data_IF_444935564519
#
_entry.id   IF_444935564519
#
_cell.length_a   1.000
_cell.length_b   1.000
_cell.length_c   1.000
_cell.angle_alpha   90.00
_cell.angle_beta   90.00
_cell.angle_gamma   90.00
#
_symmetry.space_group_name_H-M   'P 1'
#
loop_
_entity.id
_entity.type
_entity.pdbx_description
1 polymer ?
#
# COMPACT_ATOMS: atom_id res chain seq x y z
N UNK A 1 -20.08 13.08 28.20
CA UNK A 1 -18.70 13.62 28.37
C UNK A 1 -17.55 12.68 28.12
N UNK A 2 -18.12 11.24 28.29
CA UNK A 2 -17.17 10.33 27.55
C UNK A 2 -17.03 10.10 26.34
N UNK A 3 -17.97 10.71 25.76
CA UNK A 3 -17.46 10.75 23.88
C UNK A 3 -16.70 11.54 23.03
N UNK A 4 -16.68 12.54 24.02
CA UNK A 4 -15.49 14.29 23.48
C UNK A 4 -14.09 13.41 23.64
N UNK A 5 -14.00 12.73 25.02
CA UNK A 5 -12.63 12.24 25.89
C UNK A 5 -12.36 11.16 24.97
N UNK A 6 -12.84 10.30 24.07
CA UNK A 6 -12.75 9.08 22.79
C UNK A 6 -12.08 9.82 21.97
N UNK A 7 -12.68 10.88 21.83
CA UNK A 7 -11.82 11.62 19.88
C UNK A 7 -10.52 12.53 20.31
N UNK A 8 -10.31 12.73 21.92
CA UNK A 8 -9.15 13.18 22.11
C UNK A 8 -8.03 12.66 22.36
N UNK A 9 -8.29 11.38 22.66
CA UNK A 9 -7.78 10.55 23.01
C UNK A 9 -5.96 10.34 21.50
N UNK A 10 -6.87 10.45 20.18
CA UNK A 10 -5.94 9.61 19.10
C UNK A 10 -5.23 10.91 19.06
N UNK A 11 -5.67 12.37 18.98
CA UNK A 11 -5.23 13.36 18.86
C UNK A 11 -3.99 14.02 19.78
N UNK A 12 -3.87 13.54 21.13
CA UNK A 12 -3.53 13.69 22.42
C UNK A 12 -2.33 12.70 21.88
N UNK A 13 -2.31 11.49 21.55
CA UNK A 13 -1.31 10.44 21.83
C UNK A 13 -0.54 10.97 20.50
N UNK A 14 -1.39 11.68 19.30
CA UNK A 14 -0.34 11.58 17.95
C UNK A 14 0.56 12.81 18.43
N UNK A 15 -0.07 14.46 19.20
CA UNK A 15 1.27 15.26 19.53
C UNK A 15 2.30 14.81 20.72
N UNK A 16 2.05 13.90 21.76
CA UNK A 16 2.73 13.16 22.43
C UNK A 16 3.76 12.37 21.91
N UNK A 17 3.62 11.60 20.51
CA UNK A 17 4.34 10.85 20.10
C UNK A 17 5.30 11.83 18.71
N UNK A 18 5.01 13.25 18.55
CA UNK A 18 5.33 14.19 17.87
C UNK A 18 6.36 14.94 18.70
N UNK A 19 6.18 14.47 19.72
CA UNK A 19 6.61 15.39 21.45
C UNK A 19 7.94 14.45 21.16
N UNK A 20 7.78 13.27 21.68
CA UNK A 20 8.68 12.09 21.84
C UNK A 20 9.75 12.06 20.68
N UNK A 21 9.59 12.03 19.37
CA UNK A 21 10.30 11.45 18.31
C UNK A 21 11.15 13.64 18.00
N UNK A 22 10.43 14.36 18.27
CA UNK A 22 11.16 15.85 18.20
C UNK A 22 12.70 15.55 19.26
N UNK A 23 11.81 15.36 20.43
CA UNK A 23 13.00 15.00 21.51
C UNK A 23 14.23 13.88 21.52
N UNK A 24 13.67 12.73 21.15
CA UNK A 24 14.97 11.64 21.14
C UNK A 24 15.48 11.54 19.75
N UNK A 25 15.28 12.37 18.62
CA UNK A 25 15.86 12.52 17.53
C UNK A 25 16.74 13.77 17.10
N UNK A 26 16.57 14.44 18.07
CA UNK A 26 17.73 16.09 18.31
C UNK A 26 17.22 17.02 16.73
N UNK A 27 15.60 16.69 16.46
CA UNK A 27 14.68 17.51 15.49
C UNK A 27 14.85 16.93 14.29
N UNK A 28 15.70 15.78 13.86
CA UNK A 28 15.54 15.65 12.57
C UNK A 28 14.40 15.32 12.10
N UNK A 29 13.44 14.78 13.17
CA UNK A 29 12.01 14.40 13.08
C UNK A 29 11.19 15.83 12.53
N UNK A 30 11.65 16.61 12.50
CA UNK A 30 10.79 17.97 11.37
C UNK A 30 11.58 18.54 9.74
N UNK A 31 12.34 17.59 10.09
CA UNK A 31 13.71 17.84 8.41
C UNK A 31 12.25 17.61 7.51
N UNK A 32 12.42 18.79 6.31
CA UNK A 32 12.02 18.79 5.19
C UNK A 32 11.73 17.04 4.50
N UNK A 33 13.23 16.65 4.43
CA UNK A 33 13.22 15.30 3.68
C UNK A 33 12.25 14.20 4.68
N UNK A 34 12.18 13.78 5.94
CA UNK A 34 11.38 13.21 6.40
C UNK A 34 9.93 13.33 6.58
N UNK A 35 9.60 14.66 6.44
CA UNK A 35 8.16 14.99 6.17
C UNK A 35 7.83 14.56 4.63
N UNK A 36 8.96 15.31 3.80
CA UNK A 36 8.15 14.02 2.33
C UNK A 36 8.12 12.59 2.27
N UNK A 37 9.31 12.15 2.80
CA UNK A 37 9.33 10.49 3.31
C UNK A 37 7.82 10.45 3.33
N UNK A 38 7.44 10.57 4.97
CA UNK A 38 6.40 10.46 5.73
C UNK A 38 4.48 10.63 4.45
N UNK A 39 4.85 11.65 3.90
CA UNK A 39 3.97 12.04 2.80
C UNK A 39 3.74 10.81 1.86
N UNK A 40 4.79 10.65 1.34
CA UNK A 40 5.38 9.33 0.26
C UNK A 40 4.96 7.99 0.48
N UNK A 41 5.02 8.05 1.76
CA UNK A 41 4.40 6.10 2.30
C UNK A 41 3.23 6.52 2.05
N UNK A 42 2.66 7.50 2.77
CA UNK A 42 0.94 8.00 2.89
C UNK A 42 0.37 8.02 1.73
N UNK A 43 1.17 8.55 0.46
CA UNK A 43 0.69 8.56 -0.78
C UNK A 43 0.53 6.93 -1.39
N UNK A 44 1.11 5.91 -1.14
CA UNK A 44 0.86 4.72 -1.73
C UNK A 44 -0.20 4.52 -1.14
N UNK A 45 -0.32 4.47 0.28
CA UNK A 45 -1.95 4.08 0.76
C UNK A 45 -3.01 4.58 0.65
N UNK A 46 -2.90 5.68 0.30
CA UNK A 46 -4.08 6.97 -0.20
C UNK A 46 -4.85 6.05 -1.37
N UNK A 47 -3.45 6.07 -2.45
CA UNK A 47 -4.12 5.78 -3.44
C UNK A 47 -4.57 4.20 -3.84
N UNK A 48 -4.11 3.29 -2.88
CA UNK A 48 -4.54 1.57 -2.56
C UNK A 48 -5.70 1.60 -2.01
N UNK A 49 -6.44 2.91 -1.11
CA UNK A 49 -7.76 2.86 -0.45
C UNK A 49 -8.84 3.11 -1.54
N UNK A 50 -8.47 4.25 -2.41
CA UNK A 50 -9.23 4.26 -3.43
C UNK A 50 -10.19 2.65 -3.39
N UNK A 51 -9.23 2.30 -4.15
CA UNK A 51 -9.48 0.78 -4.73
C UNK A 51 -10.33 -0.28 -3.96
N UNK A 52 -9.69 0.25 -2.27
CA UNK A 52 -10.51 -0.70 -1.58
C UNK A 52 -11.73 0.27 -1.61
N UNK A 53 -12.08 1.14 -1.26
CA UNK A 53 -13.51 1.79 -0.75
C UNK A 53 -14.65 0.98 -1.68
N UNK A 54 -14.32 1.05 -3.19
CA UNK A 54 -14.91 0.34 -4.02
C UNK A 54 -15.28 -1.15 -3.96
N UNK A 55 -14.05 -2.05 -3.71
CA UNK A 55 -14.88 -3.36 -3.14
C UNK A 55 -16.01 -3.00 -1.97
N UNK A 56 -15.74 -2.44 -0.77
CA UNK A 56 -15.86 -2.15 0.52
C UNK A 56 -17.61 -2.08 0.30
N UNK A 57 -18.12 -0.80 -0.80
CA UNK A 57 -19.43 -0.86 -0.90
C UNK A 57 -20.27 -1.65 -1.14
N UNK A 58 -19.44 -2.60 -2.07
CA UNK A 58 -19.80 -4.03 -1.99
C UNK A 58 -20.48 -5.13 -1.07
N UNK A 59 -20.45 -4.52 0.13
CA UNK A 59 -20.69 -5.41 1.33
C UNK A 59 -19.39 -6.44 1.32
N UNK A 60 -18.21 -5.81 0.92
CA UNK A 60 -17.43 -7.02 0.61
C UNK A 60 -16.21 -6.43 1.66
N UNK A 61 -15.43 -7.00 2.36
CA UNK A 61 -14.25 -6.61 3.29
C UNK A 61 -13.09 -7.35 3.20
N UNK A 62 -12.83 -6.92 1.77
CA UNK A 62 -11.42 -7.10 1.42
C UNK A 62 -10.36 -6.46 2.12
N UNK A 63 -9.19 -7.23 2.52
CA UNK A 63 -7.92 -6.84 3.07
C UNK A 63 -6.76 -7.15 2.44
N UNK A 64 -7.17 -7.60 1.28
CA UNK A 64 -5.98 -8.42 0.14
C UNK A 64 -4.75 -7.30 -0.15
N UNK A 65 -5.45 -6.16 0.05
CA UNK A 65 -4.62 -4.87 -0.97
C UNK A 65 -3.41 -5.12 -1.01
N UNK A 66 -2.88 -5.41 1.05
CA UNK A 66 -0.75 -5.50 0.93
C UNK A 66 -0.58 -6.11 0.81
N UNK A 67 -1.35 -7.55 0.18
CA UNK A 67 -0.50 -8.73 -0.11
C UNK A 67 -0.26 -8.95 -1.70
N UNK A 68 -1.59 -8.40 -2.60
CA UNK A 68 -1.74 -8.81 -3.88
C UNK A 68 -0.58 -7.74 -4.32
N UNK A 69 -0.30 -6.19 -3.49
CA UNK A 69 0.06 -5.07 -4.15
C UNK A 69 1.88 -5.73 -4.45
N UNK A 70 2.19 -6.61 -3.24
CA UNK A 70 3.45 -6.96 -2.98
C UNK A 70 4.08 -8.28 -3.57
N UNK A 71 2.90 -9.24 -4.28
CA UNK A 71 3.10 -10.20 -5.19
C UNK A 71 3.32 -9.67 -6.42
N UNK A 72 1.77 -8.51 -6.84
CA UNK A 72 2.25 -8.14 -8.09
C UNK A 72 3.19 -7.71 -8.54
N UNK A 73 3.97 -6.69 -7.57
CA UNK A 73 5.37 -6.21 -7.68
C UNK A 73 6.55 -6.79 -7.85
N UNK A 74 6.55 -7.93 -6.62
CA UNK A 74 7.61 -8.98 -7.09
C UNK A 74 8.08 -10.19 -8.58
N UNK A 75 6.20 -10.36 -8.73
CA UNK A 75 6.57 -11.22 -10.08
C UNK A 75 6.59 -10.66 -11.37
N UNK A 76 6.24 -9.37 -11.38
CA UNK A 76 6.42 -8.08 -11.93
C UNK A 76 8.09 -7.69 -12.41
N UNK A 77 8.49 -8.07 -11.23
CA UNK A 77 9.96 -7.60 -11.26
C UNK A 77 10.65 -8.31 -12.10
N UNK A 78 10.65 -10.00 -11.29
CA UNK A 78 10.95 -11.21 -11.87
C UNK A 78 10.59 -11.37 -13.28
N UNK A 79 9.80 -10.95 -13.87
CA UNK A 79 9.62 -11.01 -15.37
C UNK A 79 10.01 -10.08 -16.18
N UNK A 80 10.38 -9.17 -15.68
CA UNK A 80 10.31 -7.63 -16.60
C UNK A 80 11.77 -7.36 -16.42
N UNK A 81 12.88 -8.15 -15.45
CA UNK A 81 14.19 -7.60 -15.15
C UNK A 81 14.89 -6.03 -14.98
N UNK A 82 15.01 -5.33 -16.20
CA UNK A 82 15.25 -3.93 -16.10
C UNK A 82 14.30 -3.11 -16.92
N UNK A 83 13.31 -3.89 -17.62
CA UNK A 83 12.51 -2.65 -18.61
C UNK A 83 11.38 -2.06 -17.80
N UNK A 84 11.30 -1.09 -17.89
CA UNK A 84 10.02 -0.15 -16.97
C UNK A 84 8.80 -0.02 -17.48
N UNK A 85 8.90 -0.42 -18.61
CA UNK A 85 7.40 -0.09 -19.50
C UNK A 85 6.88 -1.34 -18.97
N UNK A 86 7.47 -2.38 -19.58
CA UNK A 86 7.16 -4.14 -19.15
C UNK A 86 6.51 -3.94 -17.40
N UNK A 87 7.04 -3.64 -16.87
CA UNK A 87 6.96 -3.75 -15.41
C UNK A 87 5.39 -3.33 -14.95
N UNK A 88 5.06 -2.12 -15.79
CA UNK A 88 4.03 -1.42 -15.20
C UNK A 88 3.34 -2.10 -16.19
N UNK A 89 2.67 -2.84 -17.06
CA UNK A 89 1.94 -3.88 -17.88
C UNK A 89 1.54 -5.07 -16.97
N UNK A 90 2.89 -5.90 -16.80
CA UNK A 90 3.01 -6.81 -15.94
C UNK A 90 2.14 -6.90 -14.15
N UNK A 91 2.77 -5.37 -13.68
CA UNK A 91 1.84 -5.27 -12.87
C UNK A 91 0.83 -5.35 -12.25
N UNK A 92 -0.08 -4.91 -13.73
CA UNK A 92 -1.40 -4.36 -13.93
C UNK A 92 -2.42 -5.98 -14.10
N UNK A 93 -1.33 -6.69 -15.09
CA UNK A 93 -1.65 -8.16 -15.44
C UNK A 93 -2.07 -8.58 -14.00
N UNK A 94 -0.64 -8.74 -13.38
CA UNK A 94 -0.84 -9.44 -12.09
C UNK A 94 -1.80 -9.63 -10.93
N UNK A 95 -2.08 -7.75 -11.10
CA UNK A 95 -2.76 -6.87 -10.47
C UNK A 95 -3.93 -8.02 -9.74
N UNK A 96 -4.70 -7.68 -11.46
CA UNK A 96 -6.10 -8.55 -12.31
C UNK A 96 -6.15 -10.17 -11.59
N UNK A 97 -5.10 -10.53 -11.87
CA UNK A 97 -5.26 -12.03 -11.79
C UNK A 97 -4.84 -12.45 -9.97
N UNK A 98 -4.49 -11.61 -9.04
CA UNK A 98 -4.57 -11.48 -7.85
C UNK A 98 -6.00 -11.16 -7.37
N UNK A 99 -6.76 -10.20 -8.12
CA UNK A 99 -7.90 -10.12 -7.73
C UNK A 99 -8.86 -11.08 -7.63
N UNK A 100 -8.78 -11.37 -9.16
CA UNK A 100 -9.40 -12.65 -9.57
C UNK A 100 -9.52 -14.02 -9.13
N UNK A 101 -8.11 -14.11 -8.17
CA UNK A 101 -8.39 -15.19 -7.61
C UNK A 101 -8.99 -15.04 -6.27
N UNK A 102 -8.80 -13.74 -5.54
CA UNK A 102 -9.91 -13.49 -4.24
C UNK A 102 -11.17 -13.60 -4.56
N UNK A 103 -11.84 -13.46 -5.68
CA UNK A 103 -12.93 -13.30 -6.17
C UNK A 103 -13.38 -14.77 -6.30
N UNK A 104 -12.73 -15.77 -7.25
CA UNK A 104 -13.01 -17.19 -7.37
C UNK A 104 -12.89 -17.74 -6.09
N UNK A 105 -12.33 -17.83 -5.20
CA UNK A 105 -11.88 -18.25 -3.99
C UNK A 105 -13.18 -17.66 -3.30
N UNK A 106 -13.90 -16.30 -3.23
CA UNK A 106 -15.46 -16.08 -2.41
C UNK A 106 -16.38 -17.10 -3.44
N UNK A 107 -16.52 -16.41 -4.40
CA UNK A 107 -17.43 -16.93 -5.13
C UNK A 107 -17.65 -18.62 -5.45
N UNK A 108 -16.62 -19.43 -5.48
CA UNK A 108 -17.00 -21.04 -5.53
C UNK A 108 -16.43 -21.34 -4.26
N UNK A 109 -15.57 -20.97 -3.38
CA UNK A 109 -15.53 -21.31 -2.41
C UNK A 109 -16.42 -21.54 -1.03
N UNK A 110 -17.62 -20.48 -1.48
CA UNK A 110 -18.46 -19.45 -0.71
C UNK A 110 -17.94 -19.38 1.21
N UNK A 111 -16.69 -18.85 1.26
CA UNK A 111 -15.77 -18.45 1.99
C UNK A 111 -16.20 -16.96 2.55
N UNK A 112 -16.23 -16.30 3.24
CA UNK A 112 -15.72 -15.10 3.36
C UNK A 112 -14.81 -14.46 3.13
N UNK A 113 -15.34 -13.12 2.22
CA UNK A 113 -14.26 -12.62 1.33
C UNK A 113 -12.94 -12.02 2.71
N UNK A 114 -13.31 -11.58 3.47
CA UNK A 114 -12.33 -11.24 5.05
C UNK A 114 -11.60 -12.36 5.12
N UNK A 115 -11.61 -13.97 4.85
CA UNK A 115 -10.72 -14.87 5.09
C UNK A 115 -9.72 -15.46 3.96
N UNK A 116 -10.45 -14.92 3.07
CA UNK A 116 -9.91 -15.35 1.40
C UNK A 116 -8.34 -13.92 1.53
N UNK A 117 -8.84 -12.74 1.82
CA UNK A 117 -8.30 -11.81 1.61
C UNK A 117 -7.13 -11.34 2.98
N UNK A 118 -7.55 -12.03 3.64
CA UNK A 118 -6.23 -12.54 4.84
C UNK A 118 -5.19 -13.43 4.58
N UNK A 119 -5.86 -14.53 4.00
CA UNK A 119 -4.99 -15.94 3.20
C UNK A 119 -4.10 -14.95 2.56
N UNK A 120 -4.69 -14.23 1.48
CA UNK A 120 -3.58 -13.74 0.22
C UNK A 120 -2.72 -12.75 0.87
N UNK A 121 -3.44 -12.08 1.80
CA UNK A 121 -2.27 -10.93 2.24
C UNK A 121 -1.14 -11.50 3.54
N UNK A 122 -1.14 -12.46 3.70
CA UNK A 122 -0.40 -12.99 4.56
C UNK A 122 0.63 -14.00 3.76
N UNK A 123 -0.05 -14.91 2.67
CA UNK A 123 0.92 -15.41 1.99
C UNK A 123 1.54 -14.86 0.93
N UNK A 124 0.93 -13.68 0.20
CA UNK A 124 1.30 -12.62 -0.49
C UNK A 124 2.73 -12.04 0.22
N UNK A 125 2.62 -11.77 1.11
CA UNK A 125 3.68 -10.82 2.14
C UNK A 125 4.48 -11.78 2.39
N UNK A 126 4.62 -13.28 2.63
CA UNK A 126 5.59 -14.18 2.76
C UNK A 126 6.47 -14.42 1.84
N UNK A 127 5.57 -14.72 0.59
CA UNK A 127 6.19 -15.30 -0.51
C UNK A 127 7.16 -13.51 -0.97
N UNK A 128 6.68 -12.24 -1.12
CA UNK A 128 7.41 -11.23 -1.36
C UNK A 128 8.42 -11.30 -0.52
N UNK A 129 8.62 -11.60 1.25
CA UNK A 129 9.11 -11.30 1.64
C UNK A 129 10.71 -12.25 1.50
N UNK A 130 10.37 -13.65 1.41
CA UNK A 130 11.43 -14.50 1.07
C UNK A 130 11.88 -14.19 -0.43
N UNK A 131 11.63 -13.86 -1.19
CA UNK A 131 12.14 -13.32 -2.73
C UNK A 131 12.99 -12.38 -2.28
N UNK A 132 12.61 -11.00 -1.40
CA UNK A 132 13.34 -10.29 -1.00
C UNK A 132 14.59 -10.34 -0.60
N UNK A 133 14.40 -11.45 0.32
CA UNK A 133 15.36 -11.52 1.32
C UNK A 133 16.63 -12.05 0.43
N UNK A 134 16.19 -12.38 -0.91
CA UNK A 134 17.40 -13.59 -1.80
C UNK A 134 17.69 -12.74 -2.58
N UNK A 135 17.35 -11.50 -3.23
CA UNK A 135 17.72 -11.27 -3.91
C UNK A 135 16.78 -9.34 -4.03
N UNK A 136 18.02 -8.06 -3.71
CA UNK A 136 17.93 -6.66 -3.57
C UNK A 136 16.83 -6.27 -5.06
N UNK A 137 15.24 -6.12 -4.98
CA UNK A 137 14.62 -5.86 -5.84
C UNK A 137 14.70 -4.50 -6.49
N UNK A 138 15.71 -3.88 -7.18
CA UNK A 138 15.56 -2.16 -7.59
C UNK A 138 15.77 -2.12 -9.16
N UNK A 139 14.28 -1.48 -9.54
CA UNK A 139 14.53 -1.19 -10.92
C UNK A 139 15.03 0.07 -10.94
N UNK A 140 16.53 0.30 -11.26
CA UNK A 140 17.20 1.58 -11.28
C UNK A 140 16.45 2.58 -12.36
N UNK A 141 15.77 2.14 -13.16
CA UNK A 141 15.14 3.21 -13.95
C UNK A 141 13.69 3.90 -13.10
N UNK A 142 13.11 3.03 -11.94
CA UNK A 142 11.98 3.31 -11.48
C UNK A 142 12.37 4.22 -10.07
N UNK A 143 13.69 4.59 -10.13
CA UNK A 143 14.31 5.44 -8.94
C UNK A 143 14.39 6.77 -9.29
N UNK A 144 14.44 7.19 -10.94
CA UNK A 144 14.30 8.31 -11.34
C UNK A 144 12.45 8.78 -11.18
N UNK A 145 11.82 7.91 -11.06
CA UNK A 145 10.14 8.62 -10.62
C UNK A 145 9.86 8.39 -9.48
N UNK A 146 10.69 7.89 -7.86
CA UNK A 146 10.75 8.47 -6.96
C UNK A 146 10.33 9.88 -6.18
N UNK A 147 9.67 9.91 -6.77
CA UNK A 147 10.26 12.12 -6.66
C UNK A 147 8.49 12.49 -6.09
N UNK A 148 9.02 13.00 -4.97
CA UNK A 148 7.44 13.91 -4.23
C UNK A 148 6.55 14.35 -5.12
N UNK A 149 6.76 15.24 -5.78
CA UNK A 149 5.93 16.09 -6.92
C UNK A 149 5.00 14.36 -7.53
N UNK A 150 5.38 14.02 -8.40
CA UNK A 150 5.32 12.61 -9.01
C UNK A 150 3.97 12.12 -7.91
N UNK A 151 4.39 11.84 -6.68
CA UNK A 151 3.34 10.80 -5.95
C UNK A 151 2.62 11.51 -5.64
N UNK A 152 2.54 13.27 -5.59
CA UNK A 152 1.52 14.35 -5.18
C UNK A 152 0.84 14.24 -6.63
N UNK A 153 0.95 14.44 -7.66
CA UNK A 153 0.31 14.24 -9.30
C UNK A 153 -0.86 13.19 -8.88
N UNK A 154 -0.31 12.02 -8.29
CA UNK A 154 -1.12 10.74 -8.47
C UNK A 154 -1.92 10.40 -7.74
N UNK A 155 -1.80 11.01 -6.51
CA UNK A 155 -2.68 11.02 -5.75
C UNK A 155 -3.81 12.23 -6.02
N UNK A 156 -3.76 13.30 -6.95
CA UNK A 156 -4.81 13.90 -6.90
C UNK A 156 -5.05 13.21 -8.07
N UNK A 157 -4.77 12.68 -9.32
CA UNK A 157 -5.52 12.20 -10.21
C UNK A 157 -6.11 11.22 -9.75
N UNK A 158 -5.62 10.16 -9.31
CA UNK A 158 -6.53 9.26 -8.42
C UNK A 158 -7.62 9.38 -7.58
N UNK A 159 -7.88 10.57 -6.62
CA UNK A 159 -8.71 10.87 -6.18
C UNK A 159 -9.81 11.33 -6.96
N UNK A 160 -9.33 12.33 -7.90
CA UNK A 160 -10.19 13.12 -8.90
C UNK A 160 -11.31 12.03 -9.99
N UNK A 161 -10.31 10.94 -10.11
CA UNK A 161 -11.18 9.90 -10.74
C UNK A 161 -12.01 8.61 -9.86
N UNK A 162 -11.77 8.42 -8.53
CA UNK A 162 -12.08 7.73 -7.81
C UNK A 162 -12.77 8.21 -6.77
N UNK A 163 -13.00 9.57 -6.78
CA UNK A 163 -14.11 10.11 -6.09
C UNK A 163 -15.26 11.14 -6.55
#
# INVERSE_FOLDING_TARGET
MREGIRKIIPVAGLFILIALFSLTTDGKFFTWRNLQNIVMMASITMVASVGTVFVMAHNNLDFSLGGASALASVFAYLCSGSVLWLFFVLVIVFGIVCGMFTALVHVYGRIPAFMGGLCLMFAGRGIAQTVSAKQSMMVVQAVALNNFWVFLVVVIVVFSVGC
#
